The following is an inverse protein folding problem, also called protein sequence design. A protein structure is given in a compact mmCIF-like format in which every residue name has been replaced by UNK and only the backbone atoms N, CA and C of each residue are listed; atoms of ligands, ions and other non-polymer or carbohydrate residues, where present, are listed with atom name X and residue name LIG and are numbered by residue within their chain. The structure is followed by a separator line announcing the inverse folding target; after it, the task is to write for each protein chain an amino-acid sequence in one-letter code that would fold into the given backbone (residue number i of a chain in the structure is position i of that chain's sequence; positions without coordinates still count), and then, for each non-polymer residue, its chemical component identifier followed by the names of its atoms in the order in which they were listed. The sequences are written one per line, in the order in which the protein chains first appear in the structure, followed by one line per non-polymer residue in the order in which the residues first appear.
data_IF_628288102519
#
_entry.id   IF_628288102519
#
_cell.length_a   1.000
_cell.length_b   1.000
_cell.length_c   1.000
_cell.angle_alpha   90.00
_cell.angle_beta   90.00
_cell.angle_gamma   90.00
#
_symmetry.space_group_name_H-M   'P 1'
#
loop_
_entity.id
_entity.type
_entity.pdbx_description
1 polymer ?
#
# COMPACT_ATOMS: atom_id res chain seq x y z
N UNK A 1 -3.61 16.76 -7.08
CA UNK A 1 -4.90 15.65 -5.64
C UNK A 1 -4.45 14.72 -4.89
N UNK A 2 -4.87 14.83 -3.78
CA UNK A 2 -3.80 14.32 -2.32
C UNK A 2 -5.42 13.26 -2.25
N UNK A 3 -4.69 12.43 -1.27
CA UNK A 3 -5.71 11.24 -0.78
C UNK A 3 -6.99 11.24 -0.24
N UNK A 4 -6.91 12.41 0.57
CA UNK A 4 -8.34 12.94 1.52
C UNK A 4 -9.02 13.83 0.75
N UNK A 5 -8.59 13.87 -0.67
CA UNK A 5 -9.23 14.96 -1.61
C UNK A 5 -10.29 13.96 -2.10
N UNK A 6 -10.10 12.41 -2.61
CA UNK A 6 -10.45 11.43 -3.38
C UNK A 6 -12.35 11.11 -2.93
N UNK A 7 -13.02 11.16 -3.76
CA UNK A 7 -14.25 10.98 -3.13
C UNK A 7 -14.75 9.80 -3.60
N UNK A 8 -15.65 8.55 -3.25
CA UNK A 8 -16.20 7.75 -3.68
C UNK A 8 -17.35 7.84 -4.80
N UNK A 9 -17.32 7.67 -5.94
CA UNK A 9 -18.39 7.80 -6.62
C UNK A 9 -19.88 7.20 -6.66
N UNK A 10 -21.05 7.58 -6.87
CA UNK A 10 -22.29 7.58 -5.85
C UNK A 10 -22.23 6.24 -6.28
N UNK A 11 -23.04 5.25 -5.13
CA UNK A 11 -23.27 4.37 -5.36
C UNK A 11 -22.43 2.66 -5.27
N UNK A 12 -21.02 3.64 -5.19
CA UNK A 12 -19.87 2.23 -5.25
C UNK A 12 -19.18 2.44 -3.31
N UNK A 13 -18.94 0.93 -3.41
CA UNK A 13 -17.85 1.14 -2.32
C UNK A 13 -16.20 1.10 -2.93
N UNK A 14 -15.50 1.73 -2.24
CA UNK A 14 -14.03 1.54 -2.29
C UNK A 14 -13.76 -0.13 -3.17
N UNK A 15 -14.32 -0.91 -2.56
CA UNK A 15 -14.09 -2.21 -2.78
C UNK A 15 -14.61 -2.61 -4.37
N UNK A 16 -15.63 -2.06 -4.44
CA UNK A 16 -16.79 -2.14 -5.85
C UNK A 16 -15.71 -1.20 -7.11
N UNK A 17 -15.66 -0.17 -7.01
CA UNK A 17 -15.19 0.73 -7.18
C UNK A 17 -13.48 0.71 -7.88
N UNK A 18 -12.54 -0.13 -6.84
CA UNK A 18 -11.46 -0.75 -7.15
C UNK A 18 -11.47 -1.59 -7.97
N UNK A 19 -12.80 -2.71 -8.34
CA UNK A 19 -12.96 -4.13 -8.78
C UNK A 19 -13.12 -3.30 -10.59
N UNK A 20 -14.52 -2.23 -10.20
CA UNK A 20 -14.67 -1.68 -11.48
C UNK A 20 -13.23 -0.96 -12.28
N UNK A 21 -12.44 -0.66 -11.85
CA UNK A 21 -11.58 0.47 -12.34
C UNK A 21 -10.20 -0.71 -12.98
N UNK A 22 -9.85 -2.05 -11.97
CA UNK A 22 -9.07 -3.18 -12.54
C UNK A 22 -10.13 -3.77 -14.30
N UNK A 23 -11.08 -3.75 -13.87
CA UNK A 23 -11.33 -4.09 -15.21
C UNK A 23 -11.67 -3.14 -16.15
N UNK A 24 -11.18 -1.80 -16.50
CA UNK A 24 -10.59 -0.63 -17.28
C UNK A 24 -9.67 -1.23 -17.83
N UNK A 25 -8.70 -1.42 -16.84
CA UNK A 25 -6.65 -1.56 -17.12
C UNK A 25 -6.82 -2.28 -18.06
N UNK A 26 -5.43 -2.21 -18.91
CA UNK A 26 -5.24 -3.73 -19.86
C UNK A 26 -4.61 -4.66 -18.61
N UNK A 27 -5.03 -5.61 -19.65
CA UNK A 27 -4.58 -6.86 -18.81
C UNK A 27 -3.19 -7.28 -17.61
N UNK A 28 -2.17 -7.02 -18.53
CA UNK A 28 -0.71 -6.88 -17.84
C UNK A 28 -0.84 -6.04 -16.61
N UNK A 29 -1.52 -4.61 -16.31
CA UNK A 29 -1.64 -4.04 -15.72
C UNK A 29 -2.53 -4.13 -14.62
N UNK A 30 -3.32 -4.85 -14.64
CA UNK A 30 -4.45 -5.05 -13.75
C UNK A 30 -4.08 -6.34 -13.23
N UNK A 31 -3.55 -7.10 -13.96
CA UNK A 31 -2.63 -8.49 -13.34
C UNK A 31 -1.68 -7.80 -12.32
N UNK A 32 -0.76 -6.47 -12.57
CA UNK A 32 0.44 -6.45 -11.50
C UNK A 32 -0.29 -5.90 -9.96
N UNK A 33 -1.73 -5.29 -10.63
CA UNK A 33 -2.31 -4.39 -9.41
C UNK A 33 -3.02 -5.37 -8.34
N UNK A 34 -3.68 -6.74 -9.31
CA UNK A 34 -3.81 -7.87 -8.32
C UNK A 34 -3.19 -8.63 -7.57
N UNK A 35 -2.26 -8.67 -8.44
CA UNK A 35 -1.19 -9.95 -7.50
C UNK A 35 -0.42 -9.13 -6.24
N UNK A 36 0.08 -7.23 -6.39
CA UNK A 36 0.22 -6.82 -5.10
C UNK A 36 -0.51 -6.82 -4.32
N UNK A 37 -2.41 -6.99 -4.57
CA UNK A 37 -3.12 -6.61 -3.63
C UNK A 37 -3.30 -8.07 -2.42
N UNK A 38 -3.15 -8.92 -4.03
CA UNK A 38 -3.09 -10.41 -3.12
C UNK A 38 -1.87 -10.95 -1.78
N UNK A 39 -0.95 -10.00 -2.34
CA UNK A 39 0.09 -10.73 -1.29
C UNK A 39 0.19 -9.37 -0.18
N UNK A 40 -0.47 -8.74 -0.15
CA UNK A 40 -1.44 -7.87 1.21
C UNK A 40 -1.83 -8.77 1.64
N UNK A 41 -2.83 -9.15 0.98
CA UNK A 41 -3.99 -10.04 1.85
C UNK A 41 -3.73 -10.76 2.36
N UNK A 42 -2.19 -11.57 2.04
CA UNK A 42 -1.72 -12.88 2.45
C UNK A 42 -1.20 -12.57 3.34
N UNK A 43 -0.73 -10.98 3.54
CA UNK A 43 0.55 -10.75 4.08
C UNK A 43 -0.63 -10.46 5.72
N UNK A 44 -1.25 -9.54 5.55
CA UNK A 44 -2.47 -9.87 6.54
C UNK A 44 -3.04 -10.79 7.51
N UNK A 45 -3.08 -11.73 6.63
CA UNK A 45 -3.69 -12.87 7.36
C UNK A 45 -2.63 -13.68 8.08
N UNK A 46 -1.52 -14.02 6.87
CA UNK A 46 -0.92 -15.01 8.18
C UNK A 46 0.22 -14.67 8.54
N UNK A 47 1.10 -13.01 8.25
CA UNK A 47 2.16 -12.43 9.13
C UNK A 47 1.96 -11.37 10.37
N UNK A 48 1.07 -10.41 9.57
CA UNK A 48 1.28 -9.47 9.90
C UNK A 48 2.05 -8.12 10.30
N UNK A 49 1.55 -6.41 10.48
CA UNK A 49 2.53 -5.46 10.84
C UNK A 49 2.89 -5.36 12.63
N UNK A 50 3.55 -5.10 12.56
CA UNK A 50 4.08 -5.47 14.16
C UNK A 50 4.01 -3.53 14.40
N UNK A 51 2.73 -3.49 15.68
CA UNK A 51 2.74 -2.37 16.11
C UNK A 51 2.67 -2.04 17.35
N UNK A 52 2.73 -1.17 18.38
CA UNK A 52 2.82 -0.30 19.63
C UNK A 52 1.23 -0.65 20.39
N UNK A 53 1.32 -0.99 21.82
CA UNK A 53 -0.53 -1.22 21.85
C UNK A 53 -1.27 -0.41 22.38
N UNK A 54 -0.75 0.93 22.66
CA UNK A 54 -1.90 2.10 21.65
C UNK A 54 -2.09 2.09 20.56
N UNK A 55 -1.29 1.17 19.32
CA UNK A 55 -2.17 1.83 18.03
C UNK A 55 -2.96 0.35 17.88
N UNK A 56 -2.61 -0.50 18.51
CA UNK A 56 -3.36 -1.99 18.90
C UNK A 56 -4.79 -1.93 19.13
N UNK A 57 -5.08 -1.00 20.39
CA UNK A 57 -5.87 -0.89 20.88
C UNK A 57 -7.03 0.37 20.21
N UNK A 58 -6.21 1.62 19.45
CA UNK A 58 -6.95 2.68 18.27
C UNK A 58 -7.44 1.12 17.44
N UNK A 59 -6.78 0.39 16.84
CA UNK A 59 -6.92 -0.17 15.77
C UNK A 59 -8.42 -1.34 16.41
N UNK A 60 -8.74 -2.22 17.54
CA UNK A 60 -9.84 -2.60 18.27
C UNK A 60 -10.74 -1.47 18.41
N UNK A 61 -10.70 0.18 19.06
CA UNK A 61 -12.05 0.61 19.14
C UNK A 61 -12.33 0.90 17.90
N UNK A 62 -11.91 0.80 17.04
CA UNK A 62 -12.69 1.53 15.45
C UNK A 62 -13.43 -0.27 14.99
N UNK A 63 -13.53 -1.42 15.69
CA UNK A 63 -14.06 -1.98 15.34
C UNK A 63 -13.19 -3.65 14.64
N UNK A 64 -12.13 -3.06 14.27
CA UNK A 64 -11.37 -4.03 13.68
C UNK A 64 -11.23 -5.48 14.29
N UNK A 65 -11.07 -6.58 13.94
CA UNK A 65 -11.38 -7.93 13.86
C UNK A 65 -9.35 -8.02 13.95
N UNK A 66 -8.85 -8.31 14.73
CA UNK A 66 -7.18 -8.30 14.78
C UNK A 66 -6.99 -9.52 16.06
N UNK A 67 -6.35 -10.42 15.60
CA UNK A 67 -5.47 -11.09 16.68
C UNK A 67 -3.69 -11.02 16.75
N UNK A 68 -3.58 -11.50 17.50
CA UNK A 68 -2.00 -11.26 17.63
C UNK A 68 -1.06 -12.30 17.01
N UNK A 69 -0.03 -12.21 16.53
CA UNK A 69 0.78 -13.26 15.60
C UNK A 69 1.74 -13.52 15.96
N UNK A 70 2.55 -12.75 17.13
CA UNK A 70 3.51 -12.84 18.09
C UNK A 70 4.28 -11.80 17.98
N UNK A 71 5.71 -11.72 18.35
CA UNK A 71 6.34 -10.69 18.29
C UNK A 71 7.43 -10.18 17.39
N UNK A 72 7.52 -8.72 16.75
CA UNK A 72 8.30 -8.51 15.79
C UNK A 72 9.56 -8.43 15.84
N UNK A 73 10.29 -9.69 15.23
CA UNK A 73 11.85 -10.11 15.39
C UNK A 73 12.43 -8.88 14.81
N UNK A 74 12.08 -7.65 14.09
CA UNK A 74 12.85 -6.58 14.01
C UNK A 74 12.27 -5.02 14.53
N UNK A 75 11.92 -4.98 15.89
CA UNK A 75 12.23 -4.14 16.55
C UNK A 75 12.26 -4.40 17.94
N UNK A 76 13.26 -3.67 18.47
CA UNK A 76 14.21 -3.41 19.48
C UNK A 76 13.34 -2.86 20.62
N UNK A 77 11.88 -2.55 20.14
CA UNK A 77 11.13 -2.24 21.50
C UNK A 77 9.88 -3.52 21.45
N UNK A 78 9.82 -4.70 20.94
CA UNK A 78 9.06 -5.62 21.31
C UNK A 78 7.60 -5.47 20.42
N UNK A 79 7.51 -4.78 19.49
CA UNK A 79 6.71 -4.56 18.96
C UNK A 79 5.42 -5.88 18.46
N UNK A 80 4.32 -5.67 18.93
CA UNK A 80 3.61 -7.03 18.44
C UNK A 80 3.24 -6.94 17.32
N UNK A 81 2.68 -8.27 16.20
CA UNK A 81 2.41 -8.39 15.10
C UNK A 81 1.14 -8.32 15.25
N UNK A 82 -0.09 -8.27 14.28
CA UNK A 82 -1.55 -8.53 14.23
C UNK A 82 -1.53 -8.65 13.09
N UNK A 83 -2.31 -9.82 12.75
CA UNK A 83 -2.91 -10.39 11.90
C UNK A 83 -4.54 -9.74 11.75
N UNK A 84 -5.37 -9.69 10.40
CA UNK A 84 -6.79 -9.17 10.70
C UNK A 84 -7.41 -10.55 10.10
N UNK A 85 -8.67 -10.91 10.93
CA UNK A 85 -9.66 -12.13 11.30
C UNK A 85 -10.97 -11.58 10.76
N UNK A 86 -10.98 -11.04 9.68
CA UNK A 86 -11.55 -10.31 8.62
C UNK A 86 -11.79 -10.12 7.30
N UNK A 87 -12.23 -10.21 6.33
CA UNK A 87 -11.68 -9.71 4.76
C UNK A 87 -11.29 -8.38 4.90
N UNK A 88 -10.73 -8.13 4.20
CA UNK A 88 -9.92 -6.45 3.94
C UNK A 88 -11.22 -5.31 4.22
N UNK A 89 -10.70 -4.47 5.16
CA UNK A 89 -11.81 -3.28 5.17
C UNK A 89 -11.86 -2.37 4.19
N UNK A 90 -12.92 -1.93 3.63
CA UNK A 90 -13.32 -1.32 2.84
C UNK A 90 -12.54 0.33 2.65
N UNK A 91 -12.69 1.14 4.04
CA UNK A 91 -11.30 2.42 4.00
C UNK A 91 -11.07 2.02 5.57
N UNK A 92 -10.12 2.84 5.97
CA UNK A 92 -8.84 2.24 7.58
C UNK A 92 -8.90 3.84 7.57
N UNK A 93 -9.16 4.73 7.03
CA UNK A 93 -8.45 6.38 7.52
C UNK A 93 -9.13 6.95 8.96
N UNK A 94 -9.90 6.21 9.39
CA UNK A 94 -10.89 6.03 11.32
C UNK A 94 -9.66 5.96 11.84
N UNK A 95 -8.74 5.02 11.38
CA UNK A 95 -7.59 4.66 12.69
C UNK A 95 -6.38 5.74 12.38
N UNK A 96 -6.19 7.08 12.99
CA UNK A 96 -5.19 8.33 12.80
C UNK A 96 -4.08 7.21 13.64
N UNK A 97 -3.66 7.01 14.64
CA UNK A 97 -2.53 6.14 14.80
C UNK A 97 -1.38 5.35 13.91
N UNK A 98 -2.34 5.00 13.12
CA UNK A 98 -1.15 4.11 11.92
C UNK A 98 -2.12 4.51 10.35
N UNK A 99 -1.03 4.69 9.62
CA UNK A 99 -1.31 4.81 8.00
C UNK A 99 -0.83 3.19 7.76
N UNK A 100 -0.53 2.25 8.21
CA UNK A 100 0.17 0.78 7.89
C UNK A 100 -0.61 0.04 7.29
N UNK A 101 -1.99 0.29 7.91
CA UNK A 101 -3.24 -0.73 7.47
C UNK A 101 -3.77 -0.75 6.43
N UNK A 102 -3.98 -2.15 5.49
CA UNK A 102 -4.38 -1.82 4.69
C UNK A 102 -6.19 -1.79 4.27
N UNK A 103 -6.82 -1.46 2.85
CA UNK A 103 -7.63 -1.48 2.93
C UNK A 103 -8.28 -1.44 1.37
N UNK A 104 -9.45 -1.66 0.80
CA UNK A 104 -9.97 -0.75 -0.45
C UNK A 104 -9.62 0.11 -1.11
N UNK A 105 -9.79 1.25 -0.04
CA UNK A 105 -9.50 2.62 -0.80
C UNK A 105 -7.97 2.86 -1.02
N UNK A 106 -6.79 1.74 -0.03
CA UNK A 106 -5.35 2.47 -0.39
C UNK A 106 -5.21 1.67 -1.88
N UNK A 107 -5.78 0.32 -1.92
CA UNK A 107 -5.16 -0.01 -3.48
C UNK A 107 -6.13 0.62 -4.60
N UNK A 108 -7.31 1.08 -4.20
CA UNK A 108 -8.06 2.44 -5.21
C UNK A 108 -7.07 3.70 -5.51
N UNK A 109 -6.86 4.18 -4.38
CA UNK A 109 -5.55 5.13 -4.21
C UNK A 109 -4.42 5.00 -5.23
N UNK A 110 -3.44 3.95 -5.34
CA UNK A 110 -2.80 3.59 -5.92
C UNK A 110 -2.61 3.20 -7.50
N UNK A 111 -4.34 2.64 -7.83
CA UNK A 111 -4.69 2.72 -9.36
C UNK A 111 -4.77 4.15 -9.53
N UNK A 112 -5.79 4.85 -8.96
CA UNK A 112 -5.78 6.74 -9.54
C UNK A 112 -4.83 7.36 -9.56
N UNK A 113 -3.67 6.64 -8.76
CA UNK A 113 -2.02 7.86 -9.11
C UNK A 113 -1.56 7.03 -9.93
N UNK A 114 -1.72 6.36 -10.46
CA UNK A 114 -1.03 5.35 -11.38
C UNK A 114 0.36 5.14 -10.73
N UNK A 115 -0.21 4.53 -9.56
CA UNK A 115 1.34 3.93 -8.53
C UNK A 115 1.26 2.86 -8.72
N UNK A 116 2.45 2.27 -9.45
CA UNK A 116 2.40 1.10 -9.79
C UNK A 116 3.40 0.60 -9.04
N UNK A 117 4.19 0.89 -8.17
CA UNK A 117 4.73 -0.17 -7.05
C UNK A 117 3.54 0.17 -5.92
N UNK A 118 3.09 0.60 -5.95
CA UNK A 118 2.09 0.80 -4.94
C UNK A 118 2.62 0.52 -3.18
N UNK A 119 3.40 2.20 -3.23
CA UNK A 119 3.93 2.67 -2.24
C UNK A 119 2.84 3.25 -1.12
N UNK A 120 1.62 3.24 -1.76
CA UNK A 120 0.70 3.88 -0.50
C UNK A 120 0.09 2.82 0.42
N UNK A 121 0.63 1.28 -0.25
CA UNK A 121 0.01 0.39 0.81
C UNK A 121 1.29 -0.21 0.89
N UNK A 122 2.91 0.42 1.21
CA UNK A 122 3.85 0.16 1.81
C UNK A 122 4.82 -0.79 1.05
N UNK A 123 4.51 -0.99 0.04
CA UNK A 123 5.57 -1.67 -0.99
C UNK A 123 6.88 -1.22 -1.78
N UNK A 124 7.43 -1.60 -2.28
CA UNK A 124 8.56 -0.86 -3.07
C UNK A 124 9.18 -1.40 -3.81
N UNK A 125 10.33 -1.31 -4.86
CA UNK A 125 10.71 -2.15 -5.57
C UNK A 125 11.58 -3.27 -5.24
N UNK A 126 10.85 -4.27 -6.18
CA UNK A 126 11.63 -6.01 -6.15
C UNK A 126 13.40 -5.39 -5.70
N UNK A 127 14.12 -6.00 -6.13
CA UNK A 127 15.89 -6.14 -6.34
C UNK A 127 15.82 -5.90 -8.01
N UNK A 128 15.21 -7.04 -8.69
CA UNK A 128 15.53 -6.74 -10.15
C UNK A 128 14.71 -5.01 -10.55
N UNK A 129 13.39 -4.48 -10.32
CA UNK A 129 12.96 -3.28 -10.20
C UNK A 129 14.24 -2.12 -9.74
N UNK A 130 14.65 -2.69 -8.98
CA UNK A 130 15.45 -1.60 -8.41
C UNK A 130 16.75 -1.40 -9.18
N UNK A 131 16.79 -2.47 -9.80
CA UNK A 131 18.56 -2.64 -10.47
C UNK A 131 18.03 -2.32 -11.99
N UNK A 132 17.10 -2.31 -12.70
CA UNK A 132 16.45 -1.83 -13.87
C UNK A 132 16.45 -0.14 -13.64
N UNK A 133 15.69 -0.02 -12.73
CA UNK A 133 15.63 1.59 -12.46
C UNK A 133 16.93 2.58 -12.10
N UNK A 134 17.64 1.89 -11.48
CA UNK A 134 18.97 2.14 -11.65
C UNK A 134 19.66 2.56 -12.82
N UNK A 135 19.96 1.07 -13.54
CA UNK A 135 20.41 0.95 -15.27
C UNK A 135 19.70 2.54 -16.13
N UNK A 136 18.43 2.63 -16.02
CA UNK A 136 17.62 3.69 -16.76
C UNK A 136 18.29 4.87 -16.31
N UNK A 137 18.23 5.06 -14.94
CA UNK A 137 19.12 6.70 -14.07
C UNK A 137 20.29 6.70 -14.93
N UNK A 138 20.90 5.41 -15.23
CA UNK A 138 22.51 5.87 -15.26
C UNK A 138 22.27 6.02 -16.88
N UNK A 139 21.87 5.81 -17.31
CA UNK A 139 21.89 5.86 -19.16
C UNK A 139 21.60 6.87 -19.67
N UNK A 140 20.51 7.71 -18.99
CA UNK A 140 19.75 9.11 -18.81
C UNK A 140 20.54 9.71 -18.00
N UNK A 141 21.70 9.40 -17.24
CA UNK A 141 21.95 11.04 -16.50
C UNK A 141 22.42 11.92 -17.10
N UNK A 142 23.17 11.97 -18.15
CA UNK A 142 23.65 12.59 -18.89
C UNK A 142 22.97 13.75 -19.70
N UNK A 143 21.54 13.29 -19.90
CA UNK A 143 20.70 13.96 -20.78
C UNK A 143 20.04 15.04 -19.78
N UNK A 144 19.42 14.85 -18.19
CA UNK A 144 19.14 15.44 -17.45
C UNK A 144 19.67 16.51 -16.81
N UNK A 145 21.40 16.52 -17.33
CA UNK A 145 22.07 17.62 -16.75
C UNK A 145 22.98 18.65 -17.65
N UNK A 146 21.70 19.69 -18.03
CA UNK A 146 22.10 20.44 -19.18
C UNK A 146 23.59 21.51 -17.91
N UNK A 147 24.49 21.39 -19.17
CA UNK A 147 26.10 21.68 -18.78
C UNK A 147 25.70 23.21 -18.43
N UNK A 148 26.52 23.44 -16.98
CA UNK A 148 26.82 24.88 -17.08
C UNK A 148 27.41 25.27 -17.68
N UNK A 149 27.20 25.93 -18.61
CA UNK A 149 28.28 26.78 -19.59
C UNK A 149 29.11 27.62 -18.99
N UNK A 150 30.10 27.50 -18.96
CA UNK A 150 31.02 28.17 -18.30
C UNK A 150 31.09 29.73 -19.03
N UNK A 151 30.82 30.72 -18.78
CA UNK A 151 31.16 32.11 -19.73
C UNK A 151 32.33 32.39 -19.07
#
# INVERSE_FOLDING_TARGET
MGYKQITLPPGHTWKSYTLYLLNTLPPDLQDHYVQIFRTSVKFWKDTGGGFSEDVINDIKNHGYKIKRNGVSNFSKDGKQKIIFDQEMPDDTDDVESTKDIPSWKRMCYCILKNDYLCRFMGFGPTKVEAQRIKAIKQKYAAIARPGRRSI
#
